data_IF_116271388680
#
_entry.id   IF_116271388680
#
_cell.length_a   1.000
_cell.length_b   1.000
_cell.length_c   1.000
_cell.angle_alpha   90.00
_cell.angle_beta   90.00
_cell.angle_gamma   90.00
#
_symmetry.space_group_name_H-M   'P 1'
#
loop_
_entity.id
_entity.type
_entity.pdbx_description
1 polymer ?
#
# COMPACT_ATOMS: atom_id res chain seq x y z
N UNK A 1 -6.13 -21.72 -2.76
CA UNK A 1 -7.14 -20.65 -3.37
C UNK A 1 -6.33 -20.50 -5.00
N UNK A 2 -7.08 -20.86 -6.08
CA UNK A 2 -7.10 -20.88 -7.38
C UNK A 2 -7.10 -19.39 -7.90
N UNK A 3 -6.24 -18.61 -8.44
CA UNK A 3 -6.73 -17.30 -8.81
C UNK A 3 -7.53 -18.13 -10.46
N UNK A 4 -8.62 -17.09 -10.63
CA UNK A 4 -9.58 -17.31 -12.02
C UNK A 4 -10.56 -18.42 -11.92
N UNK A 5 -10.60 -19.62 -10.80
CA UNK A 5 -11.61 -20.59 -10.76
C UNK A 5 -12.75 -20.24 -10.76
N UNK A 6 -13.47 -19.06 -10.32
CA UNK A 6 -14.54 -18.20 -9.79
C UNK A 6 -15.11 -18.23 -11.27
N UNK A 7 -16.61 -18.34 -11.48
CA UNK A 7 -17.22 -17.88 -12.43
C UNK A 7 -18.21 -16.61 -12.31
N UNK A 8 -18.04 -16.14 -10.86
CA UNK A 8 -18.18 -14.59 -10.44
C UNK A 8 -16.89 -13.44 -10.55
N UNK A 9 -17.32 -12.59 -11.46
CA UNK A 9 -15.95 -11.58 -11.70
C UNK A 9 -15.09 -12.19 -11.49
N UNK A 10 -14.45 -13.16 -12.41
CA UNK A 10 -12.81 -13.63 -12.18
C UNK A 10 -11.86 -12.87 -11.90
N UNK A 11 -11.62 -12.02 -12.24
CA UNK A 11 -10.42 -11.15 -12.67
C UNK A 11 -10.20 -10.24 -11.12
N UNK A 12 -11.48 -10.06 -10.36
CA UNK A 12 -11.48 -9.21 -9.69
C UNK A 12 -11.31 -9.50 -8.62
N UNK A 13 -12.12 -11.25 -8.10
CA UNK A 13 -11.59 -11.99 -7.27
C UNK A 13 -9.97 -12.47 -6.87
N UNK A 14 -9.48 -13.00 -8.33
CA UNK A 14 -8.31 -13.00 -8.49
C UNK A 14 -7.38 -11.83 -7.79
N UNK A 15 -7.70 -10.60 -7.73
CA UNK A 15 -7.08 -9.40 -7.19
C UNK A 15 -7.05 -8.80 -6.01
N UNK A 16 -8.37 -9.44 -5.07
CA UNK A 16 -8.89 -9.89 -3.84
C UNK A 16 -7.65 -10.63 -3.26
N UNK A 17 -7.54 -11.61 -3.91
CA UNK A 17 -6.44 -13.05 -3.32
C UNK A 17 -5.09 -12.56 -3.73
N UNK A 18 -4.62 -11.82 -4.86
CA UNK A 18 -3.06 -11.34 -5.02
C UNK A 18 -3.34 -10.44 -3.54
N UNK A 19 -3.93 -9.50 -3.31
CA UNK A 19 -3.73 -8.28 -2.39
C UNK A 19 -3.99 -8.84 -1.09
N UNK A 20 -4.54 -10.07 -0.43
CA UNK A 20 -4.30 -10.83 0.72
C UNK A 20 -2.94 -11.78 0.80
N UNK A 21 -2.33 -11.86 -0.58
CA UNK A 21 -1.28 -12.44 -0.06
C UNK A 21 0.02 -11.48 0.00
N UNK A 22 -0.01 -10.60 -1.21
CA UNK A 22 0.48 -9.67 -0.70
C UNK A 22 0.84 -8.56 0.69
N UNK A 23 -0.62 -8.93 1.58
CA UNK A 23 -0.82 -8.31 2.78
C UNK A 23 -0.11 -9.54 3.74
N UNK A 24 -0.17 -10.60 3.45
CA UNK A 24 0.57 -11.53 4.51
C UNK A 24 2.38 -11.74 4.30
N UNK A 25 2.43 -11.56 3.19
CA UNK A 25 3.83 -11.23 2.89
C UNK A 25 4.60 -10.03 3.68
N UNK A 26 3.94 -8.68 3.60
CA UNK A 26 4.30 -7.60 4.03
C UNK A 26 4.05 -7.85 5.92
N UNK A 27 3.38 -8.24 5.89
CA UNK A 27 3.12 -8.78 7.86
C UNK A 27 4.18 -9.87 8.09
N UNK A 28 4.18 -10.87 7.32
CA UNK A 28 5.17 -11.66 7.55
C UNK A 28 7.05 -11.24 7.68
N UNK A 29 7.24 -9.86 6.62
CA UNK A 29 8.37 -9.06 6.74
C UNK A 29 8.57 -8.52 7.75
N UNK A 30 7.64 -8.23 8.85
CA UNK A 30 7.81 -7.83 9.85
C UNK A 30 9.09 -8.31 10.83
N UNK A 31 8.24 -9.65 10.69
CA UNK A 31 9.02 -10.76 12.21
C UNK A 31 10.66 -10.69 11.24
N UNK A 32 11.00 -11.52 9.99
CA UNK A 32 12.11 -11.54 9.75
C UNK A 32 13.17 -10.04 9.02
N UNK A 33 12.39 -8.99 9.51
CA UNK A 33 13.28 -7.56 8.87
C UNK A 33 14.64 -7.71 9.36
N UNK A 34 14.86 -8.35 10.88
CA UNK A 34 16.92 -8.56 11.26
C UNK A 34 17.22 -9.20 10.61
N UNK A 35 16.43 -10.14 10.16
CA UNK A 35 17.62 -10.95 8.76
C UNK A 35 18.13 -10.53 7.77
N UNK A 36 17.19 -9.92 6.72
CA UNK A 36 16.86 -9.07 5.81
C UNK A 36 17.57 -7.89 5.69
N UNK A 37 17.68 -7.61 6.60
CA UNK A 37 18.30 -5.78 6.58
C UNK A 37 17.55 -4.12 5.92
N UNK A 38 17.36 -3.44 6.60
CA UNK A 38 16.73 -2.31 6.47
C UNK A 38 15.94 -1.89 5.05
N UNK A 39 17.45 -2.07 3.83
CA UNK A 39 17.32 -1.79 2.73
C UNK A 39 16.01 -2.96 1.72
N UNK A 40 16.29 -4.02 1.93
CA UNK A 40 15.18 -5.06 1.53
C UNK A 40 14.02 -4.97 2.20
N UNK A 41 13.54 -4.79 3.66
CA UNK A 41 12.99 -4.92 4.32
C UNK A 41 12.28 -3.48 3.77
N UNK A 42 12.49 -2.48 3.39
CA UNK A 42 11.54 -1.01 2.65
C UNK A 42 11.36 -1.69 1.15
N UNK A 43 12.04 -2.36 0.47
CA UNK A 43 11.59 -2.35 -1.28
C UNK A 43 10.20 -3.47 -0.82
N UNK A 44 9.99 -4.48 0.18
CA UNK A 44 9.12 -5.44 0.50
C UNK A 44 8.07 -4.71 1.05
N UNK A 45 8.35 -3.65 1.60
CA UNK A 45 7.47 -3.10 2.56
C UNK A 45 6.33 -1.89 1.46
N UNK A 46 7.36 -1.64 0.59
CA UNK A 46 6.80 -0.34 -0.32
C UNK A 46 5.63 -1.39 -1.38
N UNK A 47 5.55 -2.64 -1.34
CA UNK A 47 4.41 -3.92 -1.97
C UNK A 47 2.82 -3.49 -0.94
N UNK A 48 2.93 -2.92 0.18
CA UNK A 48 2.29 -2.61 0.51
C UNK A 48 1.20 -1.48 0.06
N UNK A 49 1.46 -0.63 -0.65
CA UNK A 49 0.97 0.22 -1.22
C UNK A 49 -0.06 -0.35 -2.43
N UNK A 50 0.68 -1.29 -3.22
CA UNK A 50 0.23 -2.04 -4.07
C UNK A 50 -0.73 -2.71 -3.39
N UNK A 51 -0.61 -3.62 -2.63
CA UNK A 51 -1.60 -4.86 -1.73
C UNK A 51 -3.58 -3.49 -1.51
N UNK A 52 -2.74 -2.31 -0.71
CA UNK A 52 -3.96 -1.43 -0.56
C UNK A 52 -4.68 -0.88 -1.41
N UNK A 53 -4.20 -0.67 -3.10
CA UNK A 53 -4.92 -0.27 -4.16
C UNK A 53 -5.98 -1.42 -4.31
N UNK A 54 -5.41 -2.53 -4.80
CA UNK A 54 -5.69 -4.15 -4.86
C UNK A 54 -6.80 -3.97 -4.02
N UNK A 55 -6.41 -4.05 -2.87
CA UNK A 55 -7.93 -4.49 -1.97
C UNK A 55 -8.80 -3.31 -1.76
N UNK A 56 -8.85 -1.91 -2.24
CA UNK A 56 -9.33 -0.68 -2.47
C UNK A 56 -10.46 -0.84 -3.19
N UNK A 57 -9.94 -1.22 -4.33
CA UNK A 57 -10.55 -1.23 -5.81
C UNK A 57 -11.52 -3.19 -5.32
N UNK A 58 -10.74 -3.80 -5.50
CA UNK A 58 -11.58 -4.67 -5.09
C UNK A 58 -12.97 -4.53 -4.10
N UNK A 59 -12.94 -4.04 -2.76
CA UNK A 59 -14.04 -3.79 -1.63
C UNK A 59 -15.16 -2.69 -2.64
N UNK A 60 -14.07 -1.99 -3.37
CA UNK A 60 -15.45 -1.11 -3.86
C UNK A 60 -16.24 -1.53 -4.82
N UNK A 61 -15.66 -2.50 -5.78
CA UNK A 61 -16.18 -2.86 -6.86
C UNK A 61 -16.90 -4.16 -6.82
N UNK A 62 -16.77 -4.77 -6.08
CA UNK A 62 -17.18 -6.17 -5.90
C UNK A 62 -17.45 -5.83 -3.82
N UNK A 63 -17.54 -5.24 -3.23
CA UNK A 63 -18.06 -5.71 -2.25
C UNK A 63 -19.29 -5.04 -1.67
N UNK A 64 -20.15 -5.89 -1.07
CA UNK A 64 -21.53 -6.10 -0.80
C UNK A 64 -22.03 -4.57 -0.15
N UNK A 65 -20.82 -4.15 0.67
CA UNK A 65 -21.69 -2.82 1.36
C UNK A 65 -21.55 -1.88 0.74
N UNK A 66 -20.98 -1.60 -0.83
CA UNK A 66 -20.41 -0.20 -0.97
C UNK A 66 -21.09 1.07 -1.30
N UNK A 67 -22.23 0.43 -1.31
CA UNK A 67 -23.49 1.90 -0.97
C UNK A 67 -23.73 2.22 0.29
N UNK A 68 -23.15 1.78 1.50
CA UNK A 68 -22.99 2.05 2.71
C UNK A 68 -22.03 3.35 3.00
N UNK A 69 -22.76 5.01 3.17
CA UNK A 69 -22.22 6.23 3.61
C UNK A 69 -20.75 6.19 4.45
N UNK A 70 -21.15 5.46 5.59
CA UNK A 70 -20.10 5.13 6.44
C UNK A 70 -18.16 4.42 5.84
N UNK A 71 -19.31 3.40 5.06
CA UNK A 71 -17.73 2.45 4.06
C UNK A 71 -17.07 3.43 3.06
N UNK A 72 -18.48 4.21 2.73
CA UNK A 72 -17.26 5.11 1.47
C UNK A 72 -16.75 5.93 2.07
N UNK A 73 -17.37 6.83 3.26
CA UNK A 73 -15.92 7.57 4.19
C UNK A 73 -15.02 6.92 4.36
N UNK A 74 -14.82 5.59 4.83
CA UNK A 74 -13.56 4.69 4.99
C UNK A 74 -12.93 4.82 4.15
N UNK A 75 -13.22 4.32 2.66
CA UNK A 75 -12.59 4.42 1.25
C UNK A 75 -12.45 5.99 1.22
N UNK A 76 -12.62 6.90 0.98
CA UNK A 76 -12.05 8.26 0.69
C UNK A 76 -11.14 8.75 1.61
N UNK A 77 -10.86 8.36 3.20
CA UNK A 77 -10.60 8.75 4.05
C UNK A 77 -9.03 7.74 3.99
N UNK A 78 -9.23 7.03 3.91
CA UNK A 78 -8.08 6.12 3.79
C UNK A 78 -7.11 6.09 2.76
N UNK A 79 -7.94 6.17 1.28
CA UNK A 79 -6.93 6.74 0.25
C UNK A 79 -6.75 7.97 0.18
N UNK A 80 -7.60 9.29 0.73
CA UNK A 80 -7.07 10.12 0.63
C UNK A 80 -5.76 10.61 1.53
N UNK A 81 -5.39 9.73 3.06
CA UNK A 81 -4.91 9.72 3.82
C UNK A 81 -2.99 8.99 3.42
N UNK A 82 -3.44 7.85 2.56
CA UNK A 82 -2.33 7.13 1.91
C UNK A 82 -1.53 8.21 0.60
N UNK A 83 -2.55 8.95 0.01
CA UNK A 83 -1.94 10.03 -1.36
C UNK A 83 -1.70 11.19 -0.45
N UNK A 84 -2.52 11.91 0.36
CA UNK A 84 -1.56 12.97 1.02
C UNK A 84 -0.16 12.77 1.53
N UNK A 85 0.04 11.53 2.36
CA UNK A 85 1.34 11.07 3.00
C UNK A 85 2.42 10.83 2.05
N UNK A 86 1.94 9.98 1.27
CA UNK A 86 2.94 9.67 0.18
C UNK A 86 3.44 11.16 -0.70
N UNK A 87 2.62 12.20 -1.14
CA UNK A 87 3.04 12.88 -2.04
C UNK A 87 3.89 13.81 -0.86
N UNK A 88 3.34 14.26 0.19
CA UNK A 88 4.30 15.09 1.58
C UNK A 88 5.75 14.19 1.46
N UNK A 89 5.75 12.97 1.69
CA UNK A 89 6.93 12.49 1.77
C UNK A 89 7.89 12.66 0.36
N UNK A 90 7.36 12.68 -0.92
CA UNK A 90 7.79 13.08 -2.15
C UNK A 90 8.78 14.42 -2.05
N UNK A 91 7.49 15.00 -1.88
CA UNK A 91 8.07 16.71 -1.84
C UNK A 91 8.97 16.79 -0.46
N UNK A 92 8.84 16.66 0.15
CA UNK A 92 9.35 16.81 1.87
C UNK A 92 10.75 16.67 1.79
N UNK A 93 11.04 15.57 0.98
CA UNK A 93 12.63 15.52 0.54
C UNK A 93 13.42 16.37 -0.11
N UNK A 94 12.81 17.11 -0.43
CA UNK A 94 14.00 18.24 -1.72
C UNK A 94 14.30 19.80 -0.68
N UNK A 95 13.04 19.43 0.28
CA UNK A 95 13.67 20.99 1.23
C UNK A 95 14.71 20.49 2.18
N UNK A 96 14.99 19.43 2.24
CA UNK A 96 15.85 19.07 3.14
C UNK A 96 17.47 19.42 2.62
N UNK A 97 17.98 19.93 1.91
CA UNK A 97 19.29 20.01 2.10
C UNK A 97 19.60 21.85 1.54
N UNK A 98 20.58 22.59 2.67
CA UNK A 98 21.23 23.41 2.40
C UNK A 98 22.57 22.44 2.59
N UNK A 99 23.68 22.24 2.00
CA UNK A 99 24.78 21.52 2.49
C UNK A 99 25.49 22.64 3.17
N UNK A 100 25.69 22.52 4.12
CA UNK A 100 26.88 23.60 4.74
C UNK A 100 28.34 23.75 3.94
N UNK A 101 28.26 25.14 3.79
CA UNK A 101 30.07 25.66 2.87
C UNK A 101 30.59 25.92 4.14
N UNK A 102 31.53 25.03 4.04
CA UNK A 102 32.89 25.25 4.84
C UNK A 102 33.19 26.04 4.33
N UNK A 103 33.09 27.34 4.51
CA UNK A 103 34.30 28.32 3.69
C UNK A 103 35.66 28.47 4.81
N UNK A 104 36.45 27.82 4.21
CA UNK A 104 37.75 27.89 5.03
C UNK A 104 38.52 29.26 4.59
N UNK A 105 38.92 29.27 5.84
CA UNK A 105 39.85 30.50 5.98
C UNK A 105 41.24 30.59 5.03
#
# INVERSE_FOLDING_TARGET
LVPFASTYKPVLVAAGQIGLWLSVLVVASFYVRKQIGQKRWRTLHYTSFVAFWIVLLHSVLIGSESGHPLLAATYVVTAGSVLFLTFYRIFGRDQKQPKPVIAGN
#
